data_IF_335009230896
#
_entry.id   IF_335009230896
#
_cell.length_a   1.000
_cell.length_b   1.000
_cell.length_c   1.000
_cell.angle_alpha   90.00
_cell.angle_beta   90.00
_cell.angle_gamma   90.00
#
_symmetry.space_group_name_H-M   'P 1'
#
loop_
_entity.id
_entity.type
_entity.pdbx_description
1 polymer ?
#
# COMPACT_ATOMS: atom_id res chain seq x y z
N UNK A 1 -3.62 -8.05 1.23
CA UNK A 1 -5.11 -7.73 0.72
C UNK A 1 -6.16 -7.29 1.97
N UNK A 2 -6.67 -6.69 1.53
CA UNK A 2 -7.53 -6.03 2.84
C UNK A 2 -8.91 -6.70 2.50
N UNK A 3 -9.84 -6.73 4.42
CA UNK A 3 -10.59 -8.04 4.20
C UNK A 3 -11.92 -6.91 4.05
N UNK A 4 -13.10 -7.36 3.85
CA UNK A 4 -14.50 -6.58 3.05
C UNK A 4 -14.71 -5.68 4.61
N UNK A 5 -14.19 -6.11 5.63
CA UNK A 5 -14.43 -5.32 7.05
C UNK A 5 -14.03 -4.16 6.36
N UNK A 6 -12.59 -4.29 6.26
CA UNK A 6 -11.52 -2.88 6.13
C UNK A 6 -12.14 -1.92 4.68
N UNK A 7 -12.46 -2.74 3.59
CA UNK A 7 -13.38 -1.63 2.51
C UNK A 7 -14.66 -0.82 3.29
N UNK A 8 -15.37 -1.77 3.75
CA UNK A 8 -16.54 -0.88 4.76
C UNK A 8 -15.70 -0.03 5.49
N UNK A 9 -14.78 0.27 6.29
CA UNK A 9 -14.47 1.11 7.10
C UNK A 9 -13.91 2.13 6.09
N UNK A 10 -13.34 2.20 5.36
CA UNK A 10 -12.90 2.85 4.12
C UNK A 10 -13.96 3.80 3.64
N UNK A 11 -14.95 3.52 3.26
CA UNK A 11 -16.18 3.72 2.51
C UNK A 11 -16.75 4.77 3.80
N UNK A 12 -17.11 4.42 4.70
CA UNK A 12 -17.74 4.54 6.47
C UNK A 12 -16.70 6.01 6.81
N UNK A 13 -15.21 6.17 6.07
CA UNK A 13 -14.23 7.34 6.92
C UNK A 13 -15.36 8.95 6.08
N UNK A 14 -15.73 9.81 6.58
CA UNK A 14 -16.22 10.76 6.06
C UNK A 14 -15.13 11.65 5.64
N UNK A 15 -14.08 11.54 5.86
CA UNK A 15 -12.69 12.26 6.08
C UNK A 15 -12.62 12.02 4.40
N UNK A 16 -12.49 11.06 3.62
CA UNK A 16 -11.68 10.38 3.01
C UNK A 16 -12.79 10.96 1.60
N UNK A 17 -14.03 9.91 2.24
CA UNK A 17 -15.25 9.95 1.14
C UNK A 17 -15.88 10.97 0.97
N UNK A 18 -16.10 11.95 2.00
CA UNK A 18 -16.91 12.99 1.15
C UNK A 18 -15.40 13.63 0.56
N UNK A 19 -14.44 14.11 0.75
CA UNK A 19 -13.87 14.28 -0.25
C UNK A 19 -13.62 13.84 -1.51
N UNK A 20 -13.67 12.57 -1.82
CA UNK A 20 -13.53 12.34 -2.95
C UNK A 20 -14.99 12.28 -3.87
N UNK A 21 -16.24 12.06 -2.92
CA UNK A 21 -17.44 12.54 -3.39
C UNK A 21 -17.38 14.00 -3.75
N UNK A 22 -17.04 14.96 -2.93
CA UNK A 22 -17.01 16.61 -3.72
C UNK A 22 -16.21 16.51 -4.82
N UNK A 23 -14.74 15.91 -5.36
CA UNK A 23 -13.89 15.96 -6.04
C UNK A 23 -14.97 15.08 -7.68
N UNK A 24 -15.33 13.75 -7.45
CA UNK A 24 -16.39 13.22 -8.56
C UNK A 24 -17.54 14.21 -8.66
N UNK A 25 -18.06 14.82 -7.93
CA UNK A 25 -19.37 15.71 -7.95
C UNK A 25 -18.99 17.09 -9.09
N UNK A 26 -17.58 17.34 -8.76
CA UNK A 26 -16.87 18.67 -9.96
C UNK A 26 -16.33 17.96 -10.94
N UNK A 27 -15.90 16.75 -11.17
CA UNK A 27 -15.01 16.45 -12.49
C UNK A 27 -15.90 15.14 -13.52
N UNK A 28 -17.18 14.91 -12.91
CA UNK A 28 -17.98 13.87 -13.59
C UNK A 28 -19.28 14.79 -14.04
N UNK A 29 -18.96 15.03 -15.41
CA UNK A 29 -20.21 15.44 -16.20
C UNK A 29 -20.89 14.67 -16.86
N UNK A 30 -22.38 15.17 -17.29
CA UNK A 30 -23.03 13.82 -18.20
C UNK A 30 -22.72 14.00 -19.40
N UNK A 31 -21.83 12.23 -19.40
CA UNK A 31 -21.38 11.41 -20.92
C UNK A 31 -19.95 11.40 -20.52
N UNK A 32 -19.32 11.93 -19.87
CA UNK A 32 -18.17 11.23 -18.97
C UNK A 32 -17.58 10.36 -19.21
N UNK A 33 -16.62 9.74 -19.49
CA UNK A 33 -15.60 8.40 -19.43
C UNK A 33 -14.83 8.29 -17.85
N UNK A 34 -15.32 7.34 -17.40
CA UNK A 34 -14.14 7.82 -15.90
C UNK A 34 -13.11 6.41 -15.77
N UNK A 35 -12.35 6.43 -15.80
CA UNK A 35 -11.17 5.44 -15.37
C UNK A 35 -11.13 5.45 -13.91
N UNK A 36 -11.56 4.22 -13.20
CA UNK A 36 -11.49 4.14 -11.57
C UNK A 36 -10.35 2.92 -11.52
N UNK A 37 -9.11 3.30 -10.22
CA UNK A 37 -8.17 2.10 -10.28
C UNK A 37 -7.96 1.96 -8.76
N UNK A 38 -8.23 0.55 -8.31
CA UNK A 38 -8.59 -0.32 -7.03
C UNK A 38 -10.06 0.70 -6.87
N UNK A 39 -11.00 -0.30 -7.58
CA UNK A 39 -12.33 0.35 -7.44
C UNK A 39 -13.05 -0.35 -5.88
N UNK A 40 -11.84 -1.54 -5.55
CA UNK A 40 -12.15 -2.01 -4.31
C UNK A 40 -13.97 -3.00 -4.55
N UNK A 41 -14.58 -2.83 -3.63
CA UNK A 41 -16.59 -2.85 -3.71
C UNK A 41 -17.33 -1.78 -4.98
N UNK A 42 -16.82 -1.12 -5.33
CA UNK A 42 -17.21 -0.36 -6.70
C UNK A 42 -18.02 0.80 -5.45
N UNK A 43 -17.92 1.25 -4.53
CA UNK A 43 -18.40 2.41 -4.35
C UNK A 43 -18.22 3.39 -5.14
N UNK A 44 -16.93 4.36 -5.68
CA UNK A 44 -16.96 5.19 -6.18
C UNK A 44 -17.06 5.08 -7.76
N UNK A 45 -16.76 3.77 -8.57
CA UNK A 45 -17.66 3.52 -9.83
C UNK A 45 -19.23 3.90 -9.86
N UNK A 46 -19.85 3.37 -9.01
CA UNK A 46 -21.56 3.76 -8.64
C UNK A 46 -21.65 5.19 -8.54
N UNK A 47 -21.07 5.74 -7.61
CA UNK A 47 -21.22 7.03 -7.51
C UNK A 47 -20.78 7.82 -8.71
N UNK A 48 -20.05 7.56 -9.16
CA UNK A 48 -19.68 8.01 -10.81
C UNK A 48 -20.80 7.87 -11.97
N UNK A 49 -21.11 6.34 -11.80
CA UNK A 49 -22.48 6.70 -12.95
C UNK A 49 -23.97 7.00 -12.28
N UNK A 50 -23.83 7.61 -11.07
CA UNK A 50 -25.24 8.21 -10.56
C UNK A 50 -24.64 9.78 -10.99
N UNK A 51 -23.63 10.14 -10.69
CA UNK A 51 -23.54 11.40 -11.02
C UNK A 51 -23.70 11.82 -12.96
N UNK A 52 -23.52 10.71 -13.93
CA UNK A 52 -23.94 11.19 -15.24
C UNK A 52 -22.86 10.17 -15.73
N UNK A 53 -21.78 9.89 -15.82
CA UNK A 53 -20.79 8.95 -16.21
C UNK A 53 -21.53 8.05 -16.88
N UNK A 54 -21.27 8.42 -18.29
CA UNK A 54 -21.91 7.58 -19.73
C UNK A 54 -21.61 6.12 -19.44
N UNK A 55 -19.61 5.93 -18.89
CA UNK A 55 -19.19 4.80 -18.76
C UNK A 55 -18.32 4.53 -17.74
N UNK A 56 -18.21 3.70 -16.49
CA UNK A 56 -17.04 3.23 -15.62
C UNK A 56 -16.25 2.22 -16.00
N UNK A 57 -15.17 2.55 -16.26
CA UNK A 57 -13.98 1.49 -16.24
C UNK A 57 -13.36 1.11 -14.96
N UNK A 58 -14.22 -0.01 -14.29
CA UNK A 58 -13.59 0.05 -12.61
C UNK A 58 -12.54 -1.25 -12.69
N UNK A 59 -11.25 -0.82 -12.19
CA UNK A 59 -10.36 -1.94 -12.49
C UNK A 59 -9.68 -2.17 -11.09
N UNK A 60 -9.66 -3.50 -10.79
CA UNK A 60 -8.92 -4.06 -9.38
C UNK A 60 -8.45 -5.40 -9.89
N UNK A 61 -7.07 -5.85 -8.79
CA UNK A 61 -6.79 -7.11 -9.06
C UNK A 61 -7.59 -7.77 -7.87
N UNK A 62 -8.05 -7.26 -7.24
CA UNK A 62 -8.17 -8.26 -5.83
C UNK A 62 -9.61 -8.88 -6.22
N UNK A 63 -9.88 -10.18 -5.88
CA UNK A 63 -10.93 -10.96 -6.21
C UNK A 63 -12.20 -10.15 -5.42
N UNK A 64 -11.90 -9.30 -4.71
CA UNK A 64 -13.22 -8.63 -4.00
C UNK A 64 -14.01 -7.74 -4.94
N UNK A 65 -13.59 -7.44 -6.49
CA UNK A 65 -14.20 -7.27 -7.70
C UNK A 65 -15.62 -7.80 -7.76
N UNK A 66 -15.51 -9.24 -7.18
CA UNK A 66 -17.14 -9.78 -7.05
C UNK A 66 -17.97 -9.16 -6.48
N UNK A 67 -17.42 -8.68 -5.46
CA UNK A 67 -18.56 -7.67 -4.69
C UNK A 67 -19.18 -6.12 -5.47
N UNK A 68 -17.82 -5.89 -5.95
CA UNK A 68 -18.11 -4.30 -6.86
C UNK A 68 -19.59 -5.47 -7.40
N UNK A 69 -19.56 -6.25 -8.43
CA UNK A 69 -20.58 -6.46 -9.21
C UNK A 69 -21.76 -6.57 -8.69
N UNK A 70 -21.84 -7.20 -7.36
CA UNK A 70 -23.21 -6.93 -7.08
C UNK A 70 -23.60 -5.67 -6.58
N UNK A 71 -22.66 -5.10 -5.70
CA UNK A 71 -23.02 -3.64 -5.82
C UNK A 71 -23.34 -2.84 -6.68
N UNK A 72 -22.80 -3.15 -7.89
CA UNK A 72 -23.44 -2.42 -8.97
C UNK A 72 -24.95 -2.21 -9.64
N UNK A 73 -24.61 -4.34 -9.47
CA UNK A 73 -26.49 -4.59 -9.84
C UNK A 73 -27.53 -4.31 -8.85
N UNK A 74 -27.33 -4.44 -7.88
CA UNK A 74 -28.53 -3.73 -6.85
C UNK A 74 -28.84 -2.21 -6.95
N UNK A 75 -27.72 -1.23 -7.39
CA UNK A 75 -27.59 0.15 -7.54
C UNK A 75 -28.51 0.25 -8.79
N UNK A 76 -28.66 -0.65 -9.57
CA UNK A 76 -29.10 -0.33 -11.08
C UNK A 76 -27.74 0.21 -11.92
N UNK A 77 -26.91 -0.12 -11.81
CA UNK A 77 -25.49 0.81 -12.68
C UNK A 77 -24.90 -0.25 -13.39
N UNK A 78 -24.92 -1.31 -13.41
CA UNK A 78 -24.50 -2.14 -13.79
C UNK A 78 -23.85 -2.73 -15.95
N UNK A 79 -24.93 -1.41 -16.38
CA UNK A 79 -25.07 -1.09 -17.39
C UNK A 79 -23.95 0.09 -18.38
N UNK A 80 -23.41 0.54 -16.77
CA UNK A 80 -22.42 1.64 -17.52
C UNK A 80 -21.11 1.69 -16.85
N UNK A 81 -21.44 0.43 -15.83
CA UNK A 81 -20.01 -0.22 -14.68
C UNK A 81 -19.21 -0.96 -15.75
N UNK A 82 -17.90 -0.84 -15.83
CA UNK A 82 -17.21 -1.94 -17.12
C UNK A 82 -16.39 -2.59 -15.43
N UNK A 83 -16.48 -3.99 -15.05
CA UNK A 83 -15.28 -4.35 -14.09
C UNK A 83 -14.34 -5.35 -14.51
N UNK A 84 -13.28 -4.76 -14.38
CA UNK A 84 -12.05 -5.44 -14.80
C UNK A 84 -10.70 -5.45 -14.03
N UNK A 85 -10.89 -7.06 -13.81
CA UNK A 85 -10.00 -8.03 -12.92
C UNK A 85 -8.89 -7.81 -13.50
N UNK A 86 -7.96 -7.01 -12.96
CA UNK A 86 -7.10 -7.02 -13.79
C UNK A 86 -5.75 -6.41 -12.78
N UNK A 87 -4.32 -6.07 -12.92
CA UNK A 87 -3.76 -4.59 -12.84
C UNK A 87 -3.61 -3.78 -13.50
N UNK A 88 -4.10 -2.54 -13.44
CA UNK A 88 -4.00 -1.13 -14.44
C UNK A 88 -3.42 -1.42 -15.35
N UNK A 89 -1.79 -1.61 -14.75
CA UNK A 89 -0.64 -1.32 -15.78
C UNK A 89 -0.94 -2.12 -17.21
N UNK A 90 -1.47 -3.63 -16.69
CA UNK A 90 -2.27 -4.64 -18.21
C UNK A 90 -3.33 -4.84 -18.83
N UNK A 91 -4.19 -3.69 -18.40
CA UNK A 91 -5.35 -2.96 -18.77
C UNK A 91 -5.15 -2.19 -20.09
N UNK A 92 -6.10 -2.92 -21.33
CA UNK A 92 -6.02 -1.88 -22.70
C UNK A 92 -7.62 -1.80 -22.20
N UNK A 93 -8.12 -0.51 -22.43
CA UNK A 93 -9.33 0.60 -22.50
C UNK A 93 -9.51 0.76 -23.95
N UNK A 94 -11.06 0.67 -24.44
CA UNK A 94 -11.45 0.74 -25.60
C UNK A 94 -11.66 2.02 -26.17
N UNK A 95 -11.45 2.92 -24.80
CA UNK A 95 -11.36 4.73 -24.95
C UNK A 95 -10.65 4.59 -23.84
N UNK A 96 -10.18 6.26 -23.76
CA UNK A 96 -9.26 7.08 -22.70
C UNK A 96 -10.54 7.66 -21.88
N UNK A 97 -10.48 7.68 -20.40
CA UNK A 97 -11.50 8.38 -20.01
C UNK A 97 -11.06 9.42 -19.80
N UNK A 98 -12.45 10.74 -19.30
CA UNK A 98 -12.15 12.16 -19.27
C UNK A 98 -11.83 12.07 -17.72
N UNK A 99 -12.04 11.31 -16.69
CA UNK A 99 -12.08 11.34 -15.18
C UNK A 99 -11.06 10.66 -14.97
N UNK A 100 -9.41 10.68 -14.52
CA UNK A 100 -8.85 9.26 -13.82
C UNK A 100 -8.91 9.34 -12.05
N UNK A 101 -9.40 8.21 -11.92
CA UNK A 101 -9.71 8.15 -10.27
C UNK A 101 -8.79 6.84 -9.47
N UNK A 102 -8.29 7.36 -8.56
CA UNK A 102 -7.32 6.39 -7.78
C UNK A 102 -7.53 6.76 -6.22
N UNK A 103 -7.48 5.54 -5.48
CA UNK A 103 -6.92 5.95 -4.07
C UNK A 103 -6.32 4.48 -3.29
N UNK A 104 -5.02 4.23 -3.89
CA UNK A 104 -4.48 3.30 -3.30
C UNK A 104 -3.20 3.46 -2.26
N UNK A 105 -3.65 4.69 -1.62
CA UNK A 105 -2.50 5.25 -0.55
C UNK A 105 -2.98 4.16 0.72
N UNK A 106 -1.91 3.48 1.16
CA UNK A 106 -1.61 3.26 2.57
C UNK A 106 -1.84 4.64 3.85
N UNK A 107 -0.92 3.98 4.68
CA UNK A 107 -0.94 5.22 5.94
C UNK A 107 0.16 6.42 5.18
N UNK A 108 0.82 6.09 4.82
CA UNK A 108 1.63 7.46 3.44
C UNK A 108 1.16 6.90 1.76
N UNK A 109 1.23 8.05 0.81
CA UNK A 109 0.75 7.98 -0.19
C UNK A 109 2.02 6.90 -1.12
N UNK A 110 2.79 6.55 -0.29
CA UNK A 110 3.90 5.79 -0.66
C UNK A 110 3.85 3.98 -0.36
N UNK A 111 3.23 3.60 -1.34
CA UNK A 111 2.56 2.10 -0.55
C UNK A 111 2.26 1.43 -1.92
N UNK A 112 3.20 0.09 -1.67
CA UNK A 112 3.03 -0.29 -2.64
C UNK A 112 3.30 0.17 -4.55
N UNK A 113 1.96 -0.23 -5.57
CA UNK A 113 2.05 0.18 -6.86
C UNK A 113 1.54 2.18 -6.78
N UNK A 114 1.45 2.04 -6.18
CA UNK A 114 0.67 3.42 -6.17
C UNK A 114 1.20 4.54 -6.78
N UNK A 115 1.79 5.01 -7.20
CA UNK A 115 2.76 5.99 -7.75
C UNK A 115 3.32 5.20 -8.98
N UNK A 116 3.24 3.87 -9.32
CA UNK A 116 3.77 3.38 -10.99
C UNK A 116 2.14 3.32 -11.27
N UNK A 117 1.18 2.70 -10.63
CA UNK A 117 -0.22 2.81 -11.06
C UNK A 117 -1.07 3.94 -11.96
N UNK A 118 -0.66 5.32 -11.13
CA UNK A 118 -0.94 6.31 -11.11
C UNK A 118 -0.49 6.92 -12.41
N UNK A 119 1.20 7.32 -12.38
CA UNK A 119 2.26 7.52 -12.97
C UNK A 119 1.77 6.53 -15.23
N UNK A 120 1.42 5.58 -14.68
CA UNK A 120 1.30 4.60 -16.03
C UNK A 120 -0.35 5.02 -16.63
N UNK A 121 -1.11 4.97 -16.02
CA UNK A 121 -2.50 5.64 -16.05
C UNK A 121 -2.78 6.59 -16.63
N UNK A 122 -2.04 7.75 -15.97
CA UNK A 122 -2.45 8.94 -16.51
C UNK A 122 -1.99 9.40 -17.83
N UNK A 123 -1.31 8.39 -18.45
CA UNK A 123 -0.05 8.18 -20.00
C UNK A 123 -1.21 7.46 -20.98
N UNK A 124 -1.53 6.07 -20.27
CA UNK A 124 -2.37 5.16 -21.02
C UNK A 124 -4.02 5.78 -21.38
N UNK A 125 -4.04 5.61 -19.61
CA UNK A 125 -6.05 5.37 -19.43
C UNK A 125 -6.55 6.68 -19.38
N UNK A 126 -5.93 8.21 -19.61
CA UNK A 126 -6.42 9.54 -19.41
C UNK A 126 -6.02 10.12 -20.75
N UNK A 127 -7.63 10.55 -21.11
CA UNK A 127 -7.18 11.52 -22.18
C UNK A 127 -6.10 12.84 -22.41
N UNK A 128 -5.75 13.13 -22.62
CA UNK A 128 -5.06 14.73 -22.65
C UNK A 128 -5.73 15.89 -22.06
N UNK A 129 -5.35 16.19 -21.22
CA UNK A 129 -6.45 17.61 -20.25
C UNK A 129 -7.03 16.85 -19.88
N UNK A 130 -7.55 15.23 -19.59
CA UNK A 130 -8.59 14.57 -18.84
C UNK A 130 -8.22 15.26 -17.70
N UNK A 131 -8.98 15.18 -16.44
CA UNK A 131 -9.34 15.28 -15.01
C UNK A 131 -8.64 14.20 -14.19
N UNK A 132 -7.27 14.49 -13.31
CA UNK A 132 -6.65 13.59 -12.18
C UNK A 132 -7.21 13.97 -11.18
N UNK A 133 -7.57 12.76 -10.48
CA UNK A 133 -8.02 12.43 -8.95
C UNK A 133 -7.25 11.40 -8.46
N UNK A 134 -6.45 11.45 -7.13
CA UNK A 134 -6.10 13.40 -6.74
C UNK A 134 -4.85 13.65 -7.39
N UNK A 135 -4.54 14.99 -7.27
CA UNK A 135 -3.25 15.70 -8.00
C UNK A 135 -2.43 15.98 -7.35
N UNK A 136 -2.25 15.67 -6.15
CA UNK A 136 -0.81 16.22 -5.76
C UNK A 136 -1.33 15.43 -4.26
N UNK A 137 -0.08 15.29 -3.11
CA UNK A 137 -0.30 14.83 -1.75
C UNK A 137 1.04 15.55 -1.39
N UNK A 138 0.81 16.67 -0.17
CA UNK A 138 2.28 17.00 0.50
C UNK A 138 2.13 16.41 1.78
N UNK A 139 3.73 15.86 2.14
CA UNK A 139 4.23 14.49 2.88
C UNK A 139 4.95 15.37 4.23
N UNK A 140 4.16 15.56 5.33
CA UNK A 140 4.35 16.17 6.48
C UNK A 140 5.33 15.41 7.80
N UNK A 141 5.96 16.07 8.31
CA UNK A 141 6.64 15.58 9.52
C UNK A 141 6.97 16.30 10.91
N UNK A 142 6.72 15.80 11.73
CA UNK A 142 7.10 16.20 13.20
C UNK A 142 7.86 15.19 14.10
N UNK A 143 8.72 15.87 15.04
CA UNK A 143 8.84 15.07 16.03
C UNK A 143 7.73 14.39 17.15
N UNK A 144 8.01 13.28 17.15
CA UNK A 144 6.87 12.58 18.48
C UNK A 144 7.76 12.20 19.74
N UNK A 145 6.85 12.97 20.93
CA UNK A 145 7.31 12.19 22.47
C UNK A 145 6.10 11.35 22.37
N UNK A 146 6.19 10.43 22.95
CA UNK A 146 5.49 8.90 23.21
C UNK A 146 6.63 8.06 23.61
N UNK A 147 6.28 8.05 24.95
CA UNK A 147 7.04 6.77 25.74
C UNK A 147 6.07 5.71 25.18
N UNK A 148 4.82 5.56 25.35
CA UNK A 148 3.88 4.52 24.86
C UNK A 148 4.19 3.70 23.52
N UNK A 149 4.31 4.58 22.43
CA UNK A 149 4.60 4.29 21.39
C UNK A 149 6.42 3.94 21.53
N UNK A 150 7.32 3.99 22.15
CA UNK A 150 8.38 3.89 22.03
C UNK A 150 8.38 2.64 23.19
N UNK A 151 7.46 2.07 24.12
CA UNK A 151 7.38 1.19 24.93
C UNK A 151 7.80 -0.13 24.38
N UNK A 152 7.04 -0.26 23.09
CA UNK A 152 7.29 -1.69 22.45
C UNK A 152 8.78 -2.10 22.23
N UNK A 153 9.99 -1.09 22.40
CA UNK A 153 11.35 -1.55 21.76
C UNK A 153 11.91 -0.86 22.66
N UNK A 154 11.78 -0.22 23.70
CA UNK A 154 12.36 0.24 24.80
C UNK A 154 12.59 -0.64 25.96
N UNK A 155 11.56 -1.53 26.08
CA UNK A 155 11.17 -2.06 26.97
C UNK A 155 12.23 -3.25 27.22
N UNK A 156 12.13 -3.84 28.52
CA UNK A 156 13.01 -4.91 29.26
C UNK A 156 13.24 -6.33 27.85
N UNK A 157 14.39 -5.81 27.35
CA UNK A 157 14.67 -7.52 26.48
C UNK A 157 14.31 -8.60 26.93
N UNK A 158 14.28 -8.82 28.49
CA UNK A 158 14.02 -10.28 28.89
C UNK A 158 12.65 -10.76 29.15
N UNK A 159 11.54 -10.55 29.03
CA UNK A 159 10.74 -11.04 29.42
C UNK A 159 10.21 -12.40 29.65
N UNK A 160 9.94 -12.44 30.94
CA UNK A 160 10.14 -14.15 32.00
C UNK A 160 11.40 -14.77 31.58
N UNK A 161 12.25 -13.94 31.79
CA UNK A 161 13.81 -14.51 31.26
C UNK A 161 14.64 -15.23 30.19
N UNK A 162 14.10 -14.75 29.36
CA UNK A 162 13.78 -14.80 28.33
C UNK A 162 14.66 -13.74 27.46
N UNK A 163 15.96 -14.03 27.09
CA UNK A 163 16.41 -12.68 26.29
C UNK A 163 16.51 -12.28 24.26
N UNK A 164 15.15 -11.48 24.54
CA UNK A 164 14.50 -11.37 23.89
C UNK A 164 15.24 -9.71 22.57
N UNK A 165 16.39 -9.09 22.97
CA UNK A 165 16.79 -8.31 22.93
C UNK A 165 17.42 -8.34 21.27
N UNK A 166 17.60 -9.80 20.62
CA UNK A 166 18.35 -9.50 19.01
C UNK A 166 16.61 -9.26 18.48
N UNK A 167 15.44 -9.53 18.89
CA UNK A 167 14.61 -9.21 18.22
C UNK A 167 14.16 -7.52 18.45
N UNK A 168 14.11 -7.28 19.89
CA UNK A 168 13.56 -5.63 20.24
C UNK A 168 14.50 -4.89 18.74
N UNK A 169 15.66 -5.30 19.22
CA UNK A 169 16.83 -4.56 17.94
C UNK A 169 16.45 -4.29 16.84
N UNK A 170 15.78 -4.95 16.85
CA UNK A 170 15.19 -5.14 14.71
C UNK A 170 13.93 -4.32 14.60
N UNK A 171 13.25 -4.13 16.21
CA UNK A 171 11.93 -3.28 16.19
C UNK A 171 12.09 -1.91 16.07
N UNK A 172 13.30 -1.63 16.23
CA UNK A 172 14.35 -0.22 15.86
C UNK A 172 13.98 -0.07 14.63
N UNK A 173 13.67 -1.21 13.88
CA UNK A 173 13.90 -0.91 12.16
C UNK A 173 12.93 -1.09 11.79
N UNK A 174 11.22 -0.75 12.04
CA UNK A 174 10.15 -0.93 11.55
C UNK A 174 9.52 0.01 12.00
N UNK A 175 9.00 0.67 11.22
CA UNK A 175 7.17 1.86 11.28
C UNK A 175 6.43 0.97 11.30
N UNK A 176 5.37 1.90 12.03
CA UNK A 176 4.02 1.37 12.46
C UNK A 176 3.14 2.41 12.33
N UNK A 177 1.78 2.04 11.95
CA UNK A 177 0.34 3.08 11.86
C UNK A 177 0.34 3.28 13.61
N UNK A 178 -0.08 4.32 13.89
CA UNK A 178 -0.83 4.93 14.99
C UNK A 178 -1.74 5.73 14.18
N UNK A 179 -2.64 6.08 15.58
CA UNK A 179 -3.02 7.72 15.86
C UNK A 179 -2.66 8.49 16.96
N UNK A 180 -1.84 9.48 16.16
CA UNK A 180 -0.78 10.23 16.97
C UNK A 180 -1.87 11.65 17.16
N UNK A 181 -1.56 11.89 18.65
CA UNK A 181 -2.63 12.93 19.11
C UNK A 181 -1.89 14.52 19.30
N UNK A 182 -2.51 15.44 18.70
CA UNK A 182 -1.42 16.77 18.16
C UNK A 182 -0.21 17.14 19.70
N UNK A 183 -0.64 16.85 20.94
CA UNK A 183 0.27 17.38 22.06
C UNK A 183 1.20 16.28 22.35
N UNK A 184 1.04 14.83 21.44
CA UNK A 184 2.59 13.91 21.49
C UNK A 184 3.51 14.52 20.72
N UNK A 185 3.24 15.59 19.34
CA UNK A 185 4.42 16.36 18.56
C UNK A 185 4.86 17.36 19.93
N UNK A 186 6.07 17.27 19.87
CA UNK A 186 7.94 18.19 20.01
C UNK A 186 8.01 19.24 19.19
N UNK A 187 7.54 18.89 18.23
CA UNK A 187 7.90 20.03 17.43
C UNK A 187 6.98 20.87 16.36
N UNK A 188 6.82 21.77 15.98
CA UNK A 188 6.21 21.64 14.18
C UNK A 188 6.41 20.91 13.29
N UNK A 189 5.40 21.13 12.71
CA UNK A 189 5.15 20.34 11.40
C UNK A 189 6.11 20.42 10.39
N UNK A 190 6.82 20.03 9.48
CA UNK A 190 7.76 20.40 8.16
C UNK A 190 7.18 19.44 7.30
N UNK A 191 6.98 20.51 6.13
CA UNK A 191 6.92 19.26 4.64
C UNK A 191 7.95 18.93 4.51
N UNK A 192 8.07 17.45 4.12
CA UNK A 192 9.65 16.76 3.85
C UNK A 192 9.65 16.24 2.12
N UNK A 193 8.48 15.84 1.73
CA UNK A 193 8.62 15.51 -0.32
C UNK A 193 7.08 16.11 -0.41
N UNK A 194 6.88 16.13 -1.57
CA UNK A 194 5.86 16.12 -3.01
C UNK A 194 5.10 15.14 -3.88
N UNK A 195 4.39 14.58 -3.71
CA UNK A 195 3.87 13.94 -5.27
C UNK A 195 3.01 14.54 -5.75
N UNK A 196 3.46 15.15 -6.90
CA UNK A 196 2.31 15.90 -7.78
C UNK A 196 2.40 14.53 -8.80
N UNK A 197 1.13 13.85 -8.56
CA UNK A 197 0.45 13.26 -9.47
C UNK A 197 0.21 13.23 -11.37
N UNK A 198 0.43 14.99 -11.35
CA UNK A 198 0.44 14.98 -12.91
C UNK A 198 1.95 15.03 -13.34
N UNK A 199 2.60 14.88 -12.83
CA UNK A 199 4.06 14.60 -13.08
C UNK A 199 5.27 13.52 -12.81
N UNK A 200 4.43 13.19 -11.82
CA UNK A 200 5.30 11.79 -11.19
C UNK A 200 6.16 10.66 -12.08
N UNK A 201 6.64 10.34 -11.82
CA UNK A 201 7.40 8.97 -12.30
C UNK A 201 8.49 8.11 -11.96
N UNK A 202 8.94 9.11 -10.85
CA UNK A 202 9.94 7.82 -9.82
C UNK A 202 9.13 7.85 -8.71
N UNK A 203 8.89 6.12 -8.30
CA UNK A 203 8.10 6.16 -7.00
C UNK A 203 9.28 6.59 -5.62
N UNK A 204 10.30 6.46 -6.08
CA UNK A 204 11.23 6.84 -4.94
C UNK A 204 10.89 8.38 -4.03
N UNK A 205 10.54 8.61 -3.24
CA UNK A 205 10.28 9.46 -2.36
C UNK A 205 11.15 10.03 -1.37
N UNK A 206 12.32 11.37 -1.44
CA UNK A 206 13.14 11.46 -0.07
C UNK A 206 13.35 13.09 -0.39
N UNK A 207 13.15 13.08 1.50
CA UNK A 207 13.19 14.73 1.61
C UNK A 207 14.11 14.66 3.09
N UNK A 208 14.53 15.63 3.53
CA UNK A 208 14.96 16.22 4.53
C UNK A 208 14.60 17.39 4.86
N UNK A 209 14.31 17.66 6.15
CA UNK A 209 13.75 18.84 6.92
C UNK A 209 14.26 18.66 8.18
N UNK A 210 14.38 20.12 9.17
CA UNK A 210 14.79 20.57 10.10
C UNK A 210 13.81 20.72 10.94
N UNK A 211 13.59 19.93 12.02
CA UNK A 211 12.61 20.00 13.02
C UNK A 211 12.90 20.98 14.32
N UNK A 212 12.45 21.93 14.52
CA UNK A 212 12.75 22.71 15.78
C UNK A 212 11.53 22.29 17.13
N UNK A 213 12.23 21.80 18.24
CA UNK A 213 11.75 21.27 19.30
C UNK A 213 10.75 22.89 19.62
N UNK A 214 9.57 22.39 20.11
CA UNK A 214 9.08 23.72 20.84
C UNK A 214 8.41 23.47 22.41
N UNK A 215 9.03 22.59 22.84
CA UNK A 215 9.32 22.58 24.33
C UNK A 215 10.46 21.10 24.93
N UNK A 216 11.02 21.91 25.98
CA UNK A 216 11.82 20.39 26.73
C UNK A 216 10.69 18.93 26.36
N UNK A 217 11.98 17.93 26.22
CA UNK A 217 11.37 16.79 26.52
C UNK A 217 11.69 15.51 25.75
N UNK A 218 11.61 14.29 25.63
CA UNK A 218 12.16 13.36 25.02
C UNK A 218 11.64 12.90 23.85
N UNK A 219 12.47 12.99 22.33
CA UNK A 219 11.50 12.36 21.40
C UNK A 219 12.20 10.95 21.08
N UNK A 220 11.07 10.27 20.90
CA UNK A 220 11.36 8.73 20.61
C UNK A 220 11.07 8.15 19.66
N UNK A 221 10.74 9.30 18.60
CA UNK A 221 10.80 9.32 16.48
C UNK A 221 10.24 10.12 15.93
N UNK A 222 9.82 9.68 14.82
CA UNK A 222 9.03 10.98 13.94
C UNK A 222 7.77 10.46 13.37
N UNK A 223 6.67 11.10 13.74
CA UNK A 223 5.62 11.06 13.03
C UNK A 223 5.61 11.63 11.47
N UNK A 224 4.71 11.00 10.66
CA UNK A 224 4.60 11.27 9.47
C UNK A 224 3.36 11.16 8.66
N UNK A 225 2.95 11.91 7.95
CA UNK A 225 1.69 12.34 7.47
C UNK A 225 1.20 12.63 6.21
N UNK A 226 0.60 13.11 5.91
CA UNK A 226 -0.12 13.52 4.22
C UNK A 226 -1.35 14.42 4.39
N UNK A 227 -1.37 15.27 3.43
CA UNK A 227 -2.27 16.46 3.05
C UNK A 227 -2.22 15.96 1.26
N UNK A 228 -3.82 15.70 1.12
CA UNK A 228 -3.89 15.10 0.11
C UNK A 228 -5.03 16.71 -0.88
N UNK A 229 -4.30 16.83 -1.96
CA UNK A 229 -5.13 17.86 -3.10
C UNK A 229 -6.07 16.32 -3.57
N UNK A 230 -7.46 16.59 -3.80
CA UNK A 230 -7.69 15.82 -4.47
C UNK A 230 -8.44 16.72 -6.22
N UNK A 231 -8.69 17.81 -6.22
CA UNK A 231 -8.98 18.99 -7.30
C UNK A 231 -8.35 20.31 -6.18
N UNK A 232 -8.23 21.60 -7.04
CA UNK A 232 -7.87 22.47 -6.62
C UNK A 232 -9.11 22.93 -5.13
N UNK A 233 -9.39 23.44 -3.94
CA UNK A 233 -9.92 23.68 -3.18
C UNK A 233 -10.72 22.81 -2.52
N UNK A 234 -10.30 21.33 -2.91
CA UNK A 234 -10.75 20.09 -1.83
C UNK A 234 -9.69 18.78 -1.96
N UNK A 235 -10.15 18.86 -1.13
CA UNK A 235 -8.70 17.74 -0.01
C UNK A 235 -9.00 17.55 1.51
N UNK A 236 -8.22 16.70 1.89
CA UNK A 236 -8.40 16.33 3.45
C UNK A 236 -6.97 15.47 3.32
N UNK A 237 -6.38 15.99 5.16
CA UNK A 237 -5.61 15.16 5.44
C UNK A 237 -6.00 14.46 6.82
N UNK A 238 -4.92 13.71 7.01
CA UNK A 238 -4.80 12.50 8.35
C UNK A 238 -3.63 13.43 9.46
N UNK A 239 -3.40 14.45 9.46
CA UNK A 239 -2.38 14.94 10.16
C UNK A 239 -3.24 14.86 11.78
N UNK A 240 -2.27 14.67 12.80
CA UNK A 240 -2.30 14.64 14.14
C UNK A 240 -3.15 16.15 14.82
N UNK A 241 -4.48 15.75 15.14
CA UNK A 241 -5.17 16.81 15.50
C UNK A 241 -6.06 17.30 14.65
N UNK A 242 -6.25 16.86 13.17
CA UNK A 242 -7.80 17.01 12.67
C UNK A 242 -8.44 15.46 12.49
N UNK A 243 -9.74 15.77 12.31
CA UNK A 243 -10.56 14.57 12.59
C UNK A 243 -9.71 13.21 12.01
N UNK A 244 -10.23 12.15 12.89
CA UNK A 244 -9.37 10.86 12.46
C UNK A 244 -9.98 10.32 10.89
N UNK A 245 -8.96 9.76 10.45
CA UNK A 245 -9.08 9.49 9.22
C UNK A 245 -8.81 7.90 9.12
N UNK A 246 -9.33 6.89 8.10
CA UNK A 246 -8.59 5.85 8.04
C UNK A 246 -7.02 4.94 8.32
N UNK A 247 -6.40 6.08 7.56
CA UNK A 247 -4.95 5.93 7.16
C UNK A 247 -4.36 6.06 8.38
N UNK A 248 -4.98 6.60 9.25
CA UNK A 248 -3.50 7.15 10.98
C UNK A 248 -2.03 7.74 10.70
N UNK A 249 -1.29 7.93 11.35
CA UNK A 249 0.19 8.46 10.54
C UNK A 249 1.24 7.14 10.95
N UNK A 250 2.04 7.59 10.42
CA UNK A 250 3.16 6.85 10.28
C UNK A 250 4.17 7.01 11.65
N UNK A 251 4.74 5.95 12.05
CA UNK A 251 5.30 6.73 13.16
C UNK A 251 6.86 5.20 13.25
N UNK A 252 7.65 6.47 12.89
CA UNK A 252 9.56 5.79 12.67
C UNK A 252 9.88 5.67 13.90
N UNK A 253 10.54 5.27 14.42
CA UNK A 253 11.13 5.22 15.73
C UNK A 253 12.19 5.18 15.88
N UNK A 254 13.17 6.21 17.04
CA UNK A 254 14.47 6.14 17.24
C UNK A 254 14.74 5.23 18.03
N UNK A 255 16.15 4.12 18.17
CA UNK A 255 16.71 3.36 18.89
C UNK A 255 16.62 3.46 20.27
N UNK A 256 16.91 4.79 20.66
CA UNK A 256 16.44 5.36 21.91
C UNK A 256 16.02 6.51 22.10
N UNK A 257 15.52 6.93 23.36
CA UNK A 257 14.55 8.07 23.84
C UNK A 257 15.92 9.45 23.59
N UNK A 258 15.67 10.28 23.21
CA UNK A 258 16.30 11.45 22.93
C UNK A 258 16.16 12.58 23.39
N UNK A 259 16.84 13.38 24.54
CA UNK A 259 16.52 14.76 25.39
C UNK A 259 16.81 15.33 24.92
N UNK A 260 15.58 16.64 24.32
CA UNK A 260 15.87 17.56 23.60
C UNK A 260 15.54 19.27 24.51
N UNK A 261 15.78 20.40 24.10
CA UNK A 261 15.09 21.21 25.14
C UNK A 261 14.84 22.17 23.91
N UNK A 262 13.53 23.31 24.41
CA UNK A 262 12.80 23.95 23.63
C UNK A 262 14.05 24.42 22.32
N UNK A 263 13.99 25.16 20.96
CA UNK A 263 14.61 25.87 20.37
C UNK A 263 15.90 24.86 20.05
N UNK A 264 15.87 23.66 20.55
CA UNK A 264 16.86 22.98 19.55
C UNK A 264 16.50 22.30 18.54
N UNK A 265 17.83 22.00 17.21
CA UNK A 265 17.61 21.36 16.02
C UNK A 265 17.50 20.01 15.29
N UNK A 266 16.68 19.53 14.75
CA UNK A 266 17.03 18.10 14.94
C UNK A 266 16.37 18.17 13.16
N UNK A 267 17.65 17.44 12.26
CA UNK A 267 17.83 17.36 10.82
C UNK A 267 17.46 15.77 11.01
N UNK A 268 16.32 15.71 10.54
CA UNK A 268 15.50 14.80 9.52
C UNK A 268 15.03 13.91 8.43
N UNK A 269 15.50 12.80 7.95
CA UNK A 269 15.79 12.46 6.62
C UNK A 269 15.22 11.56 6.80
N UNK A 270 13.69 11.13 5.93
CA UNK A 270 12.73 9.88 5.47
C UNK A 270 13.11 10.12 4.06
N UNK A 271 13.30 8.89 3.57
CA UNK A 271 13.08 8.11 2.24
C UNK A 271 12.69 6.66 2.16
N UNK A 272 11.40 6.75 0.96
CA UNK A 272 10.78 5.31 0.98
C UNK A 272 11.15 4.95 -0.55
N UNK A 273 11.51 3.87 -0.67
CA UNK A 273 12.07 3.31 -1.91
C UNK A 273 11.44 1.86 -2.42
N UNK A 274 11.07 1.82 -4.03
CA UNK A 274 10.11 0.71 -4.17
C UNK A 274 10.94 -0.14 -4.74
N UNK A 275 10.48 -1.81 -3.66
CA UNK A 275 11.80 -2.62 -3.77
C UNK A 275 10.83 -3.98 -4.16
N UNK A 276 10.86 -4.51 -5.23
CA UNK A 276 9.65 -5.36 -5.48
C UNK A 276 7.62 -4.82 -5.60
N UNK A 277 7.42 -5.06 -4.56
CA UNK A 277 5.72 -4.60 -4.53
C UNK A 277 5.76 -4.52 -2.68
N UNK A 278 7.33 -3.66 -2.53
CA UNK A 278 7.20 -2.67 -1.00
C UNK A 278 7.83 -1.84 -1.00
N UNK A 279 7.97 -0.73 -0.28
CA UNK A 279 8.91 -0.21 0.19
C UNK A 279 9.95 -0.32 1.45
N UNK A 280 11.03 -0.13 1.11
CA UNK A 280 11.97 0.06 2.10
C UNK A 280 12.15 1.56 2.50
N UNK A 281 11.88 1.60 3.39
CA UNK A 281 11.86 2.74 4.77
C UNK A 281 13.43 3.11 4.95
N UNK A 282 13.92 4.01 4.67
CA UNK A 282 15.32 4.55 5.75
C UNK A 282 14.70 5.81 6.42
N UNK A 283 15.19 5.82 7.52
CA UNK A 283 15.20 7.38 8.32
C UNK A 283 16.20 7.81 9.21
N UNK A 284 16.89 9.24 8.48
CA UNK A 284 18.23 9.32 9.31
C UNK A 284 17.39 10.62 10.30
N UNK A 285 17.92 10.93 11.89
CA UNK A 285 18.36 11.30 12.47
C UNK A 285 19.26 12.20 13.20
N UNK A 286 19.44 13.31 13.18
CA UNK A 286 20.93 14.16 13.63
C UNK A 286 20.37 15.29 14.64
N UNK A 287 21.05 15.35 15.65
CA UNK A 287 20.91 16.95 16.60
C UNK A 287 21.68 18.23 15.73
N UNK A 288 21.51 19.22 15.91
CA UNK A 288 22.18 20.25 15.24
C UNK A 288 22.49 21.29 16.30
N UNK A 289 22.84 20.85 17.10
CA UNK A 289 23.57 21.77 18.54
C UNK A 289 24.86 22.60 18.37
N UNK A 290 25.28 21.93 17.08
CA UNK A 290 27.19 22.20 17.07
C UNK A 290 27.85 21.70 18.25
N UNK A 291 27.50 20.88 18.74
CA UNK A 291 28.71 19.91 19.71
C UNK A 291 29.15 18.56 19.17
N UNK A 292 30.11 18.74 18.96
CA UNK A 292 31.04 17.58 18.55
C UNK A 292 30.29 16.03 18.64
N UNK A 293 29.88 15.97 19.68
CA UNK A 293 29.05 14.68 20.29
C UNK A 293 27.57 14.60 19.85
N UNK A 294 27.43 15.07 19.03
CA UNK A 294 25.85 15.36 18.50
C UNK A 294 25.52 13.87 18.45
N UNK A 295 24.33 13.54 19.06
CA UNK A 295 23.60 12.35 18.92
C UNK A 295 23.30 12.18 17.05
N UNK A 296 23.02 10.49 16.93
CA UNK A 296 22.50 10.48 15.24
C UNK A 296 21.75 8.93 15.40
N UNK A 297 21.03 8.97 14.60
CA UNK A 297 20.55 7.49 14.13
C UNK A 297 20.44 7.32 12.72
N UNK A 298 20.33 5.58 12.10
CA UNK A 298 20.15 5.98 10.76
C UNK A 298 19.38 4.59 11.03
N UNK A 299 17.93 4.24 10.58
CA UNK A 299 17.06 3.00 10.85
C UNK A 299 16.70 2.69 9.47
N UNK A 300 16.59 1.64 9.14
CA UNK A 300 15.83 0.76 7.96
C UNK A 300 15.10 -0.26 7.96
N UNK A 301 14.31 -0.23 7.51
CA UNK A 301 12.99 -1.68 7.22
C UNK A 301 13.71 -2.83 7.06
N UNK A 302 15.02 -2.49 6.14
CA UNK A 302 15.87 -4.11 5.91
C UNK A 302 16.07 -4.58 6.85
N UNK A 303 16.80 -3.73 7.90
CA UNK A 303 17.61 -4.33 8.75
C UNK A 303 16.23 -5.06 10.19
N UNK A 304 15.17 -3.99 9.91
CA UNK A 304 14.06 -4.88 10.88
C UNK A 304 13.74 -6.06 9.99
N UNK A 305 13.81 -6.92 8.99
CA UNK A 305 13.21 -7.80 8.57
C UNK A 305 14.35 -8.72 8.63
N UNK A 306 13.58 -10.45 9.04
CA UNK A 306 14.48 -11.46 9.45
C UNK A 306 14.64 -11.88 8.43
N UNK A 307 15.96 -11.91 8.38
CA UNK A 307 16.94 -12.51 6.99
C UNK A 307 16.88 -14.08 6.78
N UNK A 308 16.69 -14.70 5.97
CA UNK A 308 17.29 -15.88 6.05
C UNK A 308 18.20 -15.95 4.61
N UNK A 309 19.53 -16.59 4.97
CA UNK A 309 20.53 -16.76 4.52
C UNK A 309 20.53 -17.72 3.49
N UNK A 310 19.56 -18.79 3.69
CA UNK A 310 19.53 -19.82 2.54
C UNK A 310 18.70 -19.52 1.80
N UNK A 311 17.54 -18.79 2.21
CA UNK A 311 16.50 -18.25 0.95
C UNK A 311 17.12 -17.27 -0.10
N UNK A 312 18.03 -16.12 0.74
CA UNK A 312 19.16 -15.45 0.02
C UNK A 312 19.81 -16.23 -1.07
N UNK A 313 20.35 -17.03 -0.70
CA UNK A 313 21.27 -18.38 -1.73
C UNK A 313 20.79 -18.75 -2.70
N UNK A 314 19.56 -19.18 -2.03
CA UNK A 314 18.52 -19.65 -2.88
C UNK A 314 18.28 -18.70 -4.29
N UNK A 315 18.15 -17.75 -4.60
CA UNK A 315 18.03 -16.22 -5.21
C UNK A 315 19.08 -15.90 -5.59
N UNK A 316 20.16 -16.22 -5.60
CA UNK A 316 21.76 -15.94 -6.02
C UNK A 316 21.47 -16.16 -7.26
N UNK A 317 22.25 -15.58 -8.06
CA UNK A 317 22.14 -15.89 -9.70
C UNK A 317 23.78 -16.75 -10.01
N UNK A 318 24.44 -17.21 -9.20
CA UNK A 318 24.94 -18.52 -9.02
C UNK A 318 24.48 -19.54 -8.65
N UNK A 319 23.09 -19.63 -8.02
CA UNK A 319 22.87 -20.71 -7.32
C UNK A 319 21.92 -22.14 -8.34
N UNK A 320 22.41 -23.07 -7.96
CA UNK A 320 21.95 -23.88 -9.13
C UNK A 320 20.73 -24.60 -8.76
N UNK A 321 19.77 -24.44 -8.76
CA UNK A 321 18.42 -25.05 -8.30
C UNK A 321 18.02 -26.22 -9.23
N UNK A 322 17.56 -27.29 -8.30
CA UNK A 322 16.91 -28.33 -8.51
C UNK A 322 15.79 -28.43 -7.91
N UNK A 323 14.88 -29.03 -8.55
CA UNK A 323 13.59 -29.04 -8.23
C UNK A 323 13.10 -30.50 -7.25
N UNK A 324 11.94 -30.05 -6.46
CA UNK A 324 11.32 -30.52 -5.66
C UNK A 324 10.62 -31.59 -6.25
N UNK A 325 9.56 -33.18 -5.28
CA UNK A 325 8.78 -33.74 -5.86
C UNK A 325 7.67 -33.07 -6.14
N UNK A 326 7.24 -31.82 -5.35
CA UNK A 326 6.07 -30.92 -5.44
C UNK A 326 6.44 -30.39 -6.89
N UNK A 327 6.97 -30.09 -6.93
CA UNK A 327 7.50 -29.01 -8.27
C UNK A 327 7.55 -29.64 -9.70
N UNK A 328 7.72 -31.01 -9.57
CA UNK A 328 7.73 -32.23 -10.14
C UNK A 328 6.03 -32.44 -10.79
N UNK A 329 5.42 -32.64 -9.82
CA UNK A 329 3.85 -32.75 -9.38
C UNK A 329 3.33 -31.54 -10.36
N UNK A 330 3.49 -30.26 -9.79
CA UNK A 330 2.96 -29.37 -10.65
C UNK A 330 3.61 -29.08 -12.33
N UNK A 331 4.58 -29.39 -12.27
CA UNK A 331 5.01 -29.18 -13.68
C UNK A 331 4.40 -30.37 -14.95
N UNK A 332 4.38 -31.38 -13.71
CA UNK A 332 3.28 -32.52 -14.60
C UNK A 332 1.76 -32.35 -14.43
N UNK A 333 1.02 -31.33 -13.76
CA UNK A 333 -0.28 -31.20 -13.76
C UNK A 333 -0.33 -30.33 -14.97
N UNK A 334 0.47 -29.11 -15.10
CA UNK A 334 0.01 -27.82 -15.75
C UNK A 334 0.76 -28.34 -17.21
N UNK A 335 1.23 -29.20 -17.64
CA UNK A 335 1.50 -30.10 -18.91
C UNK A 335 0.16 -30.82 -19.26
N UNK A 336 -1.08 -31.09 -18.51
CA UNK A 336 -2.06 -31.86 -18.82
C UNK A 336 -3.15 -30.45 -19.18
N UNK A 337 -2.57 -29.17 -18.74
CA UNK A 337 -3.56 -28.35 -18.67
C UNK A 337 -3.36 -27.65 -20.20
N UNK A 338 -4.15 -28.51 -21.66
CA UNK A 338 -4.08 -28.49 -22.96
C UNK A 338 -5.57 -27.65 -23.61
N UNK A 339 -6.59 -27.57 -22.70
CA UNK A 339 -7.85 -27.39 -23.00
C UNK A 339 -8.39 -28.32 -23.34
N UNK A 340 -8.05 -29.89 -23.54
CA UNK A 340 -8.83 -31.08 -23.66
C UNK A 340 -9.73 -31.96 -22.57
N UNK A 341 -8.88 -31.37 -21.36
CA UNK A 341 -9.10 -32.28 -20.06
C UNK A 341 -9.85 -31.02 -18.85
N UNK A 342 -10.93 -31.55 -18.47
CA UNK A 342 -11.17 -31.15 -16.97
C UNK A 342 -10.52 -31.23 -15.80
N UNK A 343 -10.70 -29.83 -14.80
CA UNK A 343 -9.95 -30.14 -13.70
C UNK A 343 -9.94 -31.49 -13.00
N UNK A 344 -10.93 -32.49 -12.67
CA UNK A 344 -11.69 -32.81 -12.57
C UNK A 344 -10.99 -34.84 -13.08
N UNK A 345 -10.82 -34.71 -14.76
CA UNK A 345 -9.98 -35.40 -15.44
C UNK A 345 -8.23 -35.33 -14.60
N UNK A 346 -7.94 -34.36 -14.72
CA UNK A 346 -6.41 -33.96 -14.68
C UNK A 346 -6.44 -34.44 -12.87
N UNK A 347 -6.96 -34.12 -12.16
CA UNK A 347 -7.16 -34.41 -10.59
C UNK A 347 -7.18 -35.92 -10.49
N UNK A 348 -7.86 -36.74 -11.09
CA UNK A 348 -7.86 -38.16 -10.96
C UNK A 348 -6.81 -38.96 -11.26
N UNK A 349 -6.31 -38.46 -12.73
CA UNK A 349 -4.83 -39.08 -13.09
C UNK A 349 -3.49 -38.60 -12.04
N UNK A 350 -3.61 -37.04 -11.78
CA UNK A 350 -2.67 -36.95 -10.95
C UNK A 350 -2.75 -37.67 -9.22
N UNK A 351 -3.68 -38.15 -8.89
CA UNK A 351 -4.04 -38.49 -7.65
C UNK A 351 -3.36 -40.41 -7.75
N UNK A 352 -3.57 -40.74 -9.29
CA UNK A 352 -2.96 -42.39 -9.57
C UNK A 352 -1.72 -42.37 -9.66
N UNK A 353 -0.88 -40.96 -10.52
CA UNK A 353 0.10 -41.23 -10.55
C UNK A 353 1.22 -40.68 -9.35
N UNK A 354 0.93 -39.57 -8.83
CA UNK A 354 1.53 -39.22 -7.32
C UNK A 354 0.69 -39.94 -6.03
N UNK A 355 0.99 -40.77 -5.57
CA UNK A 355 0.41 -41.39 -4.99
C UNK A 355 1.18 -40.71 -3.06
N UNK A 356 2.46 -40.51 -3.17
CA UNK A 356 2.79 -40.58 -2.03
C UNK A 356 2.99 -38.76 -1.92
N UNK A 357 2.82 -37.82 -3.01
CA UNK A 357 2.34 -36.31 -2.55
C UNK A 357 0.65 -36.03 -2.51
N UNK A 358 -0.29 -36.53 -3.33
CA UNK A 358 -1.63 -36.82 -2.99
C UNK A 358 -2.25 -37.89 -2.13
N UNK A 359 -2.87 -37.48 -1.79
CA UNK A 359 -3.19 -38.56 -0.08
C UNK A 359 -4.49 -38.97 -0.56
N UNK A 360 -5.55 -38.26 -1.30
CA UNK A 360 -6.88 -38.12 -1.85
C UNK A 360 -7.29 -37.73 -2.96
N UNK A 361 -8.38 -37.80 -3.64
CA UNK A 361 -8.88 -36.99 -5.21
C UNK A 361 -9.10 -35.57 -4.66
N UNK A 362 -9.78 -35.69 -3.29
CA UNK A 362 -10.66 -34.24 -2.52
C UNK A 362 -9.12 -33.20 -2.70
N UNK A 363 -7.95 -33.62 -2.19
CA UNK A 363 -6.51 -33.05 -2.33
C UNK A 363 -5.83 -32.71 -3.51
N UNK A 364 -5.85 -33.83 -4.84
CA UNK A 364 -5.53 -33.74 -6.09
C UNK A 364 -6.69 -32.45 -6.84
N UNK A 365 -8.12 -32.32 -6.27
CA UNK A 365 -8.62 -31.14 -6.81
C UNK A 365 -8.12 -29.87 -6.60
N UNK A 366 -7.93 -30.01 -4.86
CA UNK A 366 -7.51 -28.73 -4.79
C UNK A 366 -6.42 -28.30 -5.24
N UNK A 367 -5.01 -28.83 -5.45
CA UNK A 367 -4.10 -28.65 -6.05
C UNK A 367 -4.37 -28.29 -7.48
N UNK A 368 -5.13 -29.05 -8.64
CA UNK A 368 -5.27 -29.01 -9.98
C UNK A 368 -5.86 -27.78 -9.61
N UNK A 369 -7.20 -26.95 -9.14
CA UNK A 369 -7.77 -26.14 -8.98
C UNK A 369 -7.14 -24.57 -8.82
N UNK A 370 -5.95 -25.09 -7.66
CA UNK A 370 -5.51 -23.77 -7.63
C UNK A 370 -4.13 -23.42 -8.51
N UNK A 371 -3.52 -24.29 -9.50
CA UNK A 371 -2.87 -24.38 -10.43
C UNK A 371 -3.49 -23.47 -11.90
N UNK A 372 -4.62 -24.08 -11.78
CA UNK A 372 -5.64 -23.56 -13.20
C UNK A 372 -5.97 -22.52 -12.92
N UNK A 373 -6.31 -21.76 -11.57
CA UNK A 373 -6.85 -20.59 -11.51
C UNK A 373 -5.58 -19.22 -11.81
N UNK A 374 -4.73 -20.12 -11.06
CA UNK A 374 -3.37 -19.48 -11.39
C UNK A 374 -2.32 -19.13 -13.13
N UNK A 375 -3.00 -20.18 -13.59
CA UNK A 375 -1.94 -20.45 -14.78
C UNK A 375 -2.90 -20.63 -16.36
N UNK A 376 -4.15 -20.94 -16.07
CA UNK A 376 -5.19 -21.44 -16.74
C UNK A 376 -5.58 -19.67 -17.86
N UNK A 377 -5.22 -20.00 -19.22
CA UNK A 377 -5.60 -18.71 -19.56
C UNK A 377 -7.03 -18.43 -19.26
N UNK A 378 -7.26 -16.87 -19.08
CA UNK A 378 -9.00 -16.20 -18.56
C UNK A 378 -9.64 -16.28 -19.46
N UNK A 379 -9.23 -16.50 -20.95
CA UNK A 379 -10.22 -16.39 -21.99
C UNK A 379 -10.65 -17.91 -22.23
N UNK A 380 -10.38 -18.87 -21.93
CA UNK A 380 -10.63 -20.30 -21.79
C UNK A 380 -12.20 -20.64 -21.01
N UNK A 381 -13.19 -20.28 -21.61
CA UNK A 381 -14.63 -20.62 -21.09
C UNK A 381 -15.05 -22.04 -21.82
#
# INVERSE_FOLDING_TARGET
MYSLWDYCRMIEDPVRTDAYLAALRRAVTPGSVVVEIGTGTGFFAVMAARMGARRVYAIEADPVIAAAREVAEVNGCADRIELIEAMSTEVVLPEQGDVLLSDLRGVLPVHQFHVPSIADARVRLLKPGGVQIPTEDVLWMALLESAEAAAFHLRDPAPHGVDFAPVRRRLAHTWRKRCVRAEELISAPAEWARIDYRSVVDPTVRGTATLTATRDGAVHGVSAWFEASLLPGIGFTNAPGSPEAIYGQAYFPFPAAVAVRAGEEVEVTLEGRLAGSEYLWRWRARGRDGRADAWSCDQSTFFGTPLDAEALRRQAPSFVPRVNDGAKLDAWILSRMDASRSVGAIAAEAAERFPGELKSLPEALARVGELAERYADRASR
#
